data_IF_341954212293
#
_entry.id   IF_341954212293
#
_cell.length_a   1.000
_cell.length_b   1.000
_cell.length_c   1.000
_cell.angle_alpha   90.00
_cell.angle_beta   90.00
_cell.angle_gamma   90.00
#
_symmetry.space_group_name_H-M   'P 1'
#
loop_
_entity.id
_entity.type
_entity.pdbx_description
1 polymer ?
#
# COMPACT_ATOMS: atom_id res chain seq x y z
N UNK A 1 -52.41 27.27 -63.07
CA UNK A 1 -52.22 27.74 -61.23
C UNK A 1 -50.57 26.97 -61.28
N UNK A 2 -50.21 28.51 -60.89
CA UNK A 2 -48.56 27.74 -60.52
C UNK A 2 -48.07 27.64 -59.01
N UNK A 3 -47.65 26.69 -58.93
CA UNK A 3 -47.39 26.32 -57.74
C UNK A 3 -46.01 26.28 -57.04
N UNK A 4 -45.82 27.80 -56.60
CA UNK A 4 -44.22 27.94 -56.06
C UNK A 4 -43.44 27.14 -55.45
N UNK A 5 -42.56 26.60 -55.53
CA UNK A 5 -41.62 25.86 -54.71
C UNK A 5 -40.68 26.83 -54.71
N UNK A 6 -40.44 27.08 -53.20
CA UNK A 6 -39.35 27.45 -52.52
C UNK A 6 -38.61 27.15 -51.60
N UNK A 7 -37.72 25.91 -52.05
CA UNK A 7 -37.30 25.03 -50.53
C UNK A 7 -35.58 25.57 -50.31
N UNK A 8 -35.79 26.46 -49.70
CA UNK A 8 -34.92 27.41 -48.61
C UNK A 8 -34.50 26.41 -47.54
N UNK A 9 -34.74 24.85 -47.37
CA UNK A 9 -33.82 24.43 -45.75
C UNK A 9 -32.45 24.69 -45.42
N UNK A 10 -31.90 25.54 -45.06
CA UNK A 10 -31.10 25.67 -43.99
C UNK A 10 -30.13 24.47 -44.06
N UNK A 11 -28.90 24.96 -44.37
CA UNK A 11 -27.42 24.04 -44.05
C UNK A 11 -27.34 23.42 -42.50
N UNK A 12 -27.65 22.57 -42.50
CA UNK A 12 -27.42 22.24 -40.83
C UNK A 12 -26.74 20.89 -40.88
N UNK A 13 -25.63 20.76 -41.73
CA UNK A 13 -24.35 19.95 -41.86
C UNK A 13 -23.32 20.12 -40.52
N UNK A 14 -23.98 19.80 -39.21
CA UNK A 14 -23.74 19.27 -38.26
C UNK A 14 -21.77 18.41 -38.27
N UNK A 15 -20.71 18.97 -38.79
CA UNK A 15 -19.75 18.44 -38.44
C UNK A 15 -19.32 17.77 -37.19
N UNK A 16 -20.23 16.84 -36.95
CA UNK A 16 -18.88 15.61 -36.15
C UNK A 16 -17.93 15.36 -36.13
N UNK A 17 -16.95 16.04 -35.05
CA UNK A 17 -15.60 15.80 -35.27
C UNK A 17 -15.10 14.44 -35.45
N UNK A 18 -14.93 13.81 -36.48
CA UNK A 18 -14.14 12.39 -36.89
C UNK A 18 -12.82 12.68 -36.24
N UNK A 19 -12.59 11.58 -35.28
CA UNK A 19 -11.57 11.37 -34.22
C UNK A 19 -11.03 10.19 -35.44
N UNK A 20 -9.89 10.78 -35.64
CA UNK A 20 -9.33 9.89 -36.51
C UNK A 20 -8.47 8.61 -35.93
N UNK A 21 -8.55 7.45 -36.34
CA UNK A 21 -8.58 6.30 -36.05
C UNK A 21 -7.26 6.34 -35.29
N UNK A 22 -6.08 6.93 -35.07
CA UNK A 22 -4.92 7.22 -34.17
C UNK A 22 -5.62 7.39 -33.32
N UNK A 23 -6.18 8.79 -32.67
CA UNK A 23 -6.56 9.32 -31.64
C UNK A 23 -7.42 8.62 -30.81
N UNK A 24 -8.61 7.69 -31.49
CA UNK A 24 -9.27 6.89 -30.93
C UNK A 24 -8.87 5.67 -30.19
N UNK A 25 -7.47 5.39 -31.12
CA UNK A 25 -6.62 3.89 -30.54
C UNK A 25 -5.95 4.44 -29.38
N UNK A 26 -5.35 5.65 -29.30
CA UNK A 26 -4.70 5.82 -28.22
C UNK A 26 -5.56 6.61 -27.09
N UNK A 27 -7.11 6.82 -27.38
CA UNK A 27 -7.52 7.21 -25.81
C UNK A 27 -8.76 5.65 -25.26
N UNK A 28 -8.58 4.31 -26.52
CA UNK A 28 -8.85 3.27 -26.08
C UNK A 28 -7.78 2.62 -25.30
N UNK A 29 -6.23 2.89 -25.74
CA UNK A 29 -5.29 1.89 -24.63
C UNK A 29 -5.27 2.55 -23.40
N UNK A 30 -5.41 4.31 -23.57
CA UNK A 30 -5.04 4.56 -22.17
C UNK A 30 -6.62 4.24 -21.16
N UNK A 31 -7.29 4.32 -21.68
CA UNK A 31 -9.20 3.55 -21.20
C UNK A 31 -8.14 2.24 -20.65
N UNK A 32 -7.77 1.29 -21.63
CA UNK A 32 -7.91 -0.08 -21.21
C UNK A 32 -6.33 -0.14 -19.93
N UNK A 33 -5.32 0.80 -20.07
CA UNK A 33 -4.80 0.90 -18.79
C UNK A 33 -5.38 1.12 -17.23
N UNK A 34 -6.17 1.92 -17.72
CA UNK A 34 -7.05 3.05 -16.66
C UNK A 34 -7.90 1.68 -15.82
N UNK A 35 -8.35 0.68 -17.01
CA UNK A 35 -9.16 -0.11 -16.42
C UNK A 35 -8.43 -1.57 -15.66
N UNK A 36 -7.59 -1.61 -15.67
CA UNK A 36 -6.60 -2.60 -15.38
C UNK A 36 -6.03 -1.96 -13.72
N UNK A 37 -6.18 -0.88 -13.44
CA UNK A 37 -5.53 -0.11 -12.42
C UNK A 37 -6.07 -0.39 -11.43
N UNK A 38 -7.37 -1.17 -11.56
CA UNK A 38 -8.53 -1.10 -10.80
C UNK A 38 -8.25 -2.19 -9.38
N UNK A 39 -7.38 -3.27 -9.32
CA UNK A 39 -7.54 -4.54 -8.92
C UNK A 39 -6.16 -4.46 -7.99
N UNK A 40 -6.20 -3.72 -6.85
CA UNK A 40 -4.81 -3.57 -5.57
C UNK A 40 -5.26 -4.32 -4.52
N UNK A 41 -5.54 -5.95 -4.62
CA UNK A 41 -5.59 -6.42 -3.31
C UNK A 41 -4.08 -6.49 -2.06
N UNK A 42 -4.78 -5.70 -1.03
CA UNK A 42 -3.89 -5.25 -0.18
C UNK A 42 -3.80 -5.66 0.98
N UNK A 43 -3.75 -7.05 1.33
CA UNK A 43 -3.72 -7.81 2.68
C UNK A 43 -1.94 -6.97 2.84
N UNK A 44 -1.64 -6.80 4.44
CA UNK A 44 -0.12 -6.17 5.07
C UNK A 44 -0.16 -6.76 6.45
N UNK A 45 1.29 -6.16 6.84
CA UNK A 45 1.64 -6.37 8.68
C UNK A 45 2.26 -5.09 8.79
N UNK A 46 2.13 -4.89 9.79
CA UNK A 46 3.13 -3.32 10.27
C UNK A 46 3.48 -3.70 11.65
N UNK A 47 5.08 -3.35 11.97
CA UNK A 47 5.56 -3.08 12.93
C UNK A 47 6.15 -1.89 13.64
N UNK A 48 6.20 -2.03 14.85
CA UNK A 48 6.41 -0.79 15.53
C UNK A 48 8.61 -0.76 15.72
N UNK A 49 8.57 -1.71 14.87
CA UNK A 49 10.26 -2.13 15.04
C UNK A 49 10.70 -2.58 13.88
N UNK A 50 11.85 -2.12 13.08
CA UNK A 50 12.51 -2.73 11.59
C UNK A 50 13.73 -2.92 11.53
N UNK A 51 14.40 -3.50 10.82
CA UNK A 51 15.97 -3.78 10.54
C UNK A 51 16.18 -2.35 9.67
N UNK A 52 15.70 -2.24 8.73
CA UNK A 52 16.12 -0.96 7.72
C UNK A 52 14.70 -1.08 6.80
N UNK A 53 14.53 0.48 6.61
CA UNK A 53 13.25 1.00 5.98
C UNK A 53 14.07 0.96 4.60
N UNK A 54 13.18 1.63 3.73
CA UNK A 54 13.27 2.15 2.14
C UNK A 54 14.57 3.35 1.84
N UNK A 55 14.69 4.09 3.15
CA UNK A 55 15.29 5.29 3.20
C UNK A 55 16.37 4.54 3.63
N UNK A 56 16.88 3.46 4.21
CA UNK A 56 18.07 3.13 4.51
C UNK A 56 17.89 3.12 6.36
N UNK A 57 16.58 3.68 6.93
CA UNK A 57 17.15 4.04 8.38
C UNK A 57 16.52 2.79 9.13
N UNK A 58 17.61 2.13 10.41
CA UNK A 58 16.94 1.28 11.49
C UNK A 58 15.90 2.21 12.73
N UNK A 59 15.12 0.90 13.00
CA UNK A 59 14.25 1.23 14.01
C UNK A 59 14.51 0.12 14.90
N UNK A 60 15.16 -0.55 15.71
CA UNK A 60 15.82 -1.39 16.80
C UNK A 60 14.74 -1.23 18.03
N UNK A 61 14.49 -2.68 18.30
CA UNK A 61 14.09 -2.61 19.57
C UNK A 61 15.27 -2.60 20.57
N UNK A 62 15.75 -1.11 21.48
CA UNK A 62 16.30 -0.95 22.66
C UNK A 62 16.10 -1.66 24.14
N UNK A 63 16.75 -2.37 24.54
CA UNK A 63 16.53 -2.99 25.76
C UNK A 63 17.56 -3.55 26.53
N UNK A 64 17.20 -3.35 27.79
CA UNK A 64 18.29 -3.79 29.15
C UNK A 64 18.71 -5.17 29.26
N UNK A 65 19.20 -5.95 30.09
CA UNK A 65 19.78 -6.69 30.37
C UNK A 65 18.29 -7.42 31.53
N UNK A 66 18.14 -8.61 30.96
CA UNK A 66 17.12 -8.91 31.51
C UNK A 66 15.96 -8.39 31.65
N UNK A 67 15.72 -7.12 30.75
CA UNK A 67 14.14 -6.49 30.54
C UNK A 67 13.27 -6.98 29.61
N UNK A 68 11.71 -7.09 29.61
CA UNK A 68 11.12 -7.50 29.18
C UNK A 68 10.28 -6.91 28.16
N UNK A 69 10.16 -6.95 26.81
CA UNK A 69 9.07 -5.63 26.51
C UNK A 69 7.57 -6.13 25.36
N UNK A 70 6.66 -6.10 25.78
CA UNK A 70 5.74 -5.96 25.01
C UNK A 70 5.28 -5.14 24.17
N UNK A 71 5.08 -6.00 23.13
CA UNK A 71 4.42 -5.03 22.07
C UNK A 71 3.55 -5.55 20.71
N UNK A 72 2.92 -4.91 19.70
CA UNK A 72 1.82 -5.98 18.57
C UNK A 72 2.35 -5.34 17.36
N UNK A 73 2.13 -6.12 16.42
CA UNK A 73 1.91 -6.40 14.70
C UNK A 73 0.76 -6.09 14.91
N UNK A 74 0.31 -4.88 13.44
CA UNK A 74 -0.93 -5.20 13.27
C UNK A 74 -1.25 -5.37 11.82
N UNK A 75 -2.47 -6.29 11.75
CA UNK A 75 -2.62 -6.97 10.28
C UNK A 75 -4.01 -5.98 10.03
N UNK A 76 -3.97 -6.45 8.31
CA UNK A 76 -4.83 -5.52 7.50
C UNK A 76 -5.26 -6.39 6.66
N UNK A 77 -6.60 -6.29 6.33
CA UNK A 77 -6.89 -6.71 5.14
C UNK A 77 -7.60 -5.60 4.17
N UNK A 78 -7.31 -4.53 3.68
CA UNK A 78 -7.53 -3.46 3.30
C UNK A 78 -7.97 -3.54 2.07
N UNK A 79 -7.70 -3.99 0.67
CA UNK A 79 -7.91 -4.67 -0.14
C UNK A 79 -8.79 -5.58 -0.33
N UNK A 80 -8.78 -7.05 0.18
CA UNK A 80 -9.77 -8.22 -0.27
C UNK A 80 -10.99 -7.88 -0.24
N UNK A 81 -11.64 -8.69 -0.90
CA UNK A 81 -13.26 -8.99 -0.57
C UNK A 81 -13.60 -9.94 -0.01
N UNK A 82 -12.64 -10.40 0.02
CA UNK A 82 -12.40 -11.96 1.32
C UNK A 82 -12.10 -11.80 2.54
N UNK A 83 -12.43 -12.23 3.35
CA UNK A 83 -11.72 -12.36 4.99
C UNK A 83 -10.40 -13.37 4.53
N UNK A 84 -9.71 -13.10 5.52
CA UNK A 84 -8.43 -13.71 5.33
C UNK A 84 -7.84 -14.80 6.76
N UNK A 85 -7.61 -15.46 6.73
CA UNK A 85 -6.79 -16.07 7.90
C UNK A 85 -4.91 -16.18 7.66
N UNK A 86 -4.61 -15.59 8.47
CA UNK A 86 -3.04 -15.23 9.19
C UNK A 86 -2.20 -16.14 9.80
N UNK A 87 -1.33 -16.85 9.74
CA UNK A 87 -0.81 -17.62 10.85
C UNK A 87 0.30 -16.94 10.83
N UNK A 88 0.59 -16.62 12.25
CA UNK A 88 1.96 -15.28 12.48
C UNK A 88 3.11 -16.75 13.06
N UNK A 89 4.56 -17.16 12.72
CA UNK A 89 5.46 -17.46 13.31
C UNK A 89 6.67 -16.82 13.40
N UNK A 90 7.39 -17.24 14.45
CA UNK A 90 9.18 -16.49 14.84
C UNK A 90 9.75 -17.36 14.26
N UNK A 91 10.62 -17.17 13.36
CA UNK A 91 11.42 -17.71 12.41
C UNK A 91 13.14 -17.70 12.25
N UNK A 92 13.19 -16.85 13.22
CA UNK A 92 14.63 -16.35 13.55
C UNK A 92 14.67 -15.70 15.09
N UNK A 93 15.34 -15.49 16.21
CA UNK A 93 14.96 -15.25 17.56
C UNK A 93 14.44 -15.36 18.66
N UNK A 94 13.68 -16.53 18.55
CA UNK A 94 12.51 -17.56 19.29
C UNK A 94 13.91 -17.86 20.58
N UNK A 95 14.62 -17.75 20.82
CA UNK A 95 15.30 -17.80 21.99
C UNK A 95 15.18 -16.54 22.96
N UNK A 96 14.67 -15.16 22.27
CA UNK A 96 14.70 -14.08 23.16
C UNK A 96 12.83 -13.50 22.88
N UNK A 97 11.89 -13.99 21.68
CA UNK A 97 10.99 -13.54 21.02
C UNK A 97 9.82 -14.43 21.15
N UNK A 98 8.75 -14.10 21.35
CA UNK A 98 7.69 -15.19 21.27
C UNK A 98 6.30 -14.29 21.23
N UNK A 99 5.47 -15.13 20.13
CA UNK A 99 4.08 -14.78 20.16
C UNK A 99 3.48 -15.02 21.63
N UNK A 100 2.75 -14.34 22.60
CA UNK A 100 1.87 -14.41 23.73
C UNK A 100 0.82 -14.43 23.25
N UNK A 101 -0.43 -14.53 22.30
CA UNK A 101 -1.51 -14.43 21.79
C UNK A 101 -1.79 -16.08 21.92
N UNK A 102 -2.99 -16.78 22.39
CA UNK A 102 -3.27 -18.25 22.73
C UNK A 102 -3.31 -19.06 21.14
N UNK A 103 -4.14 -18.06 20.44
CA UNK A 103 -3.67 -18.89 18.99
C UNK A 103 -3.05 -18.30 17.74
N UNK A 104 -2.12 -18.92 17.06
CA UNK A 104 -0.89 -18.79 15.91
C UNK A 104 -2.44 -18.35 14.55
N UNK A 105 -3.57 -18.61 14.97
CA UNK A 105 -4.32 -18.03 13.69
C UNK A 105 -5.12 -16.73 13.88
N UNK A 106 -5.17 -16.04 13.04
CA UNK A 106 -5.90 -14.34 13.44
C UNK A 106 -7.04 -14.53 12.04
N UNK A 107 -7.99 -14.59 12.14
CA UNK A 107 -9.05 -13.87 10.78
C UNK A 107 -9.04 -12.52 10.98
N UNK A 108 -8.98 -12.03 9.86
CA UNK A 108 -9.13 -10.29 9.87
C UNK A 108 -10.10 -10.79 8.43
N UNK A 109 -10.98 -10.31 8.73
CA UNK A 109 -12.25 -9.88 7.83
C UNK A 109 -11.77 -8.95 7.13
N UNK A 110 -12.60 -8.48 5.38
CA UNK A 110 -12.70 -7.89 4.46
C UNK A 110 -12.74 -6.42 5.12
N UNK A 111 -12.16 -5.26 4.79
CA UNK A 111 -12.24 -3.97 5.26
C UNK A 111 -11.55 -3.94 6.81
N UNK A 112 -10.78 -5.00 7.54
CA UNK A 112 -10.65 -4.72 9.07
C UNK A 112 -8.91 -4.05 8.87
N UNK A 113 -8.45 -3.35 9.50
CA UNK A 113 -6.92 -2.91 9.51
C UNK A 113 -6.52 -2.73 10.85
N UNK A 114 -6.66 -3.44 12.06
CA UNK A 114 -6.86 -3.28 13.34
C UNK A 114 -6.20 -4.30 14.33
N UNK A 115 -6.28 -5.43 13.13
CA UNK A 115 -6.27 -6.73 14.26
C UNK A 115 -4.78 -6.75 14.55
N UNK A 116 -4.45 -6.85 16.23
CA UNK A 116 -3.59 -6.93 16.78
C UNK A 116 -2.89 -8.50 17.05
N UNK A 117 -1.72 -8.61 16.67
CA UNK A 117 -0.54 -9.93 16.90
C UNK A 117 0.33 -9.30 18.17
N UNK A 118 0.08 -10.09 18.93
CA UNK A 118 1.21 -9.51 20.27
C UNK A 118 2.38 -10.58 20.25
N UNK A 119 3.25 -9.54 20.56
CA UNK A 119 4.54 -10.13 20.75
C UNK A 119 5.31 -9.71 22.17
N UNK A 120 6.18 -10.68 22.89
CA UNK A 120 7.08 -10.18 24.03
C UNK A 120 8.46 -10.74 23.54
N UNK A 121 9.36 -9.83 23.86
CA UNK A 121 10.78 -9.96 23.92
C UNK A 121 11.35 -9.70 25.38
N UNK A 122 11.95 -10.94 25.93
CA UNK A 122 13.31 -11.20 27.08
C UNK A 122 14.41 -10.87 26.61
N UNK A 123 14.96 -9.77 27.13
CA UNK A 123 16.53 -10.18 27.25
C UNK A 123 16.69 -10.91 27.84
N UNK A 124 17.96 -11.68 27.85
CA UNK A 124 18.39 -12.53 29.12
C UNK A 124 19.44 -11.34 30.10
N UNK A 125 19.22 -11.90 31.15
CA UNK A 125 20.14 -11.10 32.44
C UNK A 125 21.52 -11.39 32.36
N UNK A 126 22.62 -12.24 31.61
CA UNK A 126 23.62 -12.14 31.14
C UNK A 126 24.16 -11.66 29.93
N UNK A 127 22.82 -11.01 29.00
CA UNK A 127 23.19 -10.21 27.95
C UNK A 127 23.93 -9.44 28.38
N UNK A 128 25.49 -9.45 27.80
CA UNK A 128 26.20 -8.30 27.11
C UNK A 128 25.66 -6.70 26.69
N UNK A 129 26.03 -5.57 26.98
CA UNK A 129 25.53 -3.85 26.49
C UNK A 129 26.32 -4.85 25.10
N UNK A 130 25.87 -3.62 23.70
CA UNK A 130 25.91 -3.93 22.58
C UNK A 130 26.15 -5.12 22.01
N UNK A 131 25.43 -6.49 22.33
CA UNK A 131 25.09 -7.21 21.89
C UNK A 131 23.70 -7.18 21.20
N UNK A 132 23.65 -7.58 20.06
CA UNK A 132 22.55 -7.33 19.20
C UNK A 132 21.71 -8.77 18.73
N UNK A 133 20.47 -9.23 18.77
CA UNK A 133 19.56 -9.86 18.46
C UNK A 133 19.24 -9.95 17.16
N UNK A 134 18.97 -10.77 16.56
CA UNK A 134 18.24 -10.54 15.08
C UNK A 134 16.53 -11.64 15.36
N UNK A 135 15.30 -10.72 15.55
CA UNK A 135 14.03 -11.72 15.35
C UNK A 135 13.85 -11.31 13.97
N UNK A 136 12.78 -12.93 13.59
CA UNK A 136 12.35 -12.44 12.43
C UNK A 136 11.30 -12.74 12.59
N UNK A 137 10.12 -12.58 11.93
CA UNK A 137 8.50 -12.91 12.20
C UNK A 137 7.72 -13.26 11.05
N UNK A 138 7.53 -14.18 10.55
CA UNK A 138 6.56 -14.47 9.14
C UNK A 138 5.45 -14.53 9.35
N UNK A 139 4.32 -14.37 8.95
CA UNK A 139 2.72 -13.85 8.21
C UNK A 139 2.59 -14.27 6.93
N UNK A 140 1.94 -15.70 7.47
CA UNK A 140 1.42 -16.18 6.10
C UNK A 140 -0.28 -15.89 5.94
N UNK A 141 -0.95 -15.01 5.31
CA UNK A 141 -2.45 -15.21 4.75
C UNK A 141 -2.65 -16.22 4.02
N UNK A 142 -4.16 -16.41 4.18
CA UNK A 142 -4.58 -17.35 3.35
C UNK A 142 -6.40 -17.35 3.22
N UNK A 143 -7.03 -16.74 2.11
CA UNK A 143 -8.67 -16.62 1.91
C UNK A 143 -9.34 -17.78 3.11
N UNK A 144 -10.34 -16.95 3.09
CA UNK A 144 -11.48 -18.09 3.87
C UNK A 144 -12.38 -18.45 2.86
N UNK A 145 -11.27 -19.43 2.06
CA UNK A 145 -12.70 -19.62 0.67
C UNK A 145 -13.42 -21.19 0.93
N UNK A 146 -14.31 -21.76 -0.07
CA UNK A 146 -14.86 -23.17 -0.07
C UNK A 146 -13.97 -24.32 0.12
N UNK A 147 -14.00 -25.08 0.29
CA UNK A 147 -13.14 -26.65 -0.05
C UNK A 147 -13.31 -26.85 -1.66
N UNK A 148 -12.22 -27.28 -1.90
CA UNK A 148 -11.90 -27.76 -3.02
C UNK A 148 -11.38 -26.82 -4.59
N UNK A 149 -11.49 -25.31 -4.08
CA UNK A 149 -10.94 -24.66 -4.58
C UNK A 149 -9.44 -24.40 -4.71
N UNK A 150 -8.59 -24.26 -5.72
CA UNK A 150 -7.06 -23.73 -5.30
C UNK A 150 -6.85 -22.40 -4.99
N UNK A 151 -6.06 -22.26 -3.89
CA UNK A 151 -5.82 -20.65 -3.34
C UNK A 151 -4.22 -20.10 -3.21
N UNK A 152 -3.88 -18.96 -3.42
CA UNK A 152 -2.67 -18.29 -3.44
C UNK A 152 -2.57 -18.00 -1.76
N UNK A 153 -1.47 -18.21 -1.34
CA UNK A 153 -0.92 -17.48 0.33
C UNK A 153 -0.20 -16.82 -0.03
N UNK A 154 -0.24 -15.61 0.51
CA UNK A 154 0.63 -14.63 0.29
C UNK A 154 1.76 -13.97 1.62
N UNK A 155 3.18 -14.37 1.84
CA UNK A 155 3.74 -14.60 3.07
C UNK A 155 4.57 -12.92 3.06
N UNK A 156 4.73 -12.51 4.62
CA UNK A 156 4.79 -11.33 4.98
C UNK A 156 5.95 -11.57 6.18
N UNK A 157 7.36 -11.04 5.56
CA UNK A 157 8.18 -11.29 6.43
C UNK A 157 8.53 -10.02 6.81
N UNK A 158 9.20 -9.81 8.12
CA UNK A 158 9.38 -8.72 8.65
C UNK A 158 10.43 -9.24 9.77
N UNK A 159 11.99 -8.50 10.04
CA UNK A 159 12.87 -8.24 10.45
C UNK A 159 13.06 -7.01 11.47
N UNK A 160 13.44 -7.49 12.76
CA UNK A 160 14.35 -5.90 13.70
C UNK A 160 15.17 -6.60 14.29
N UNK A 161 16.12 -5.60 14.69
CA UNK A 161 17.42 -6.05 15.54
C UNK A 161 16.93 -5.77 16.74
N UNK A 162 17.28 -6.47 18.38
CA UNK A 162 17.30 -6.07 19.81
C UNK A 162 18.42 -5.46 20.12
N UNK A 163 19.06 -4.62 20.39
CA UNK A 163 19.75 -3.79 20.90
C UNK A 163 20.00 -3.26 22.31
N UNK A 164 21.04 -4.54 23.08
CA UNK A 164 21.20 -4.33 24.38
C UNK A 164 21.98 -3.32 25.04
N UNK A 165 21.31 -2.24 25.95
CA UNK A 165 22.31 -1.16 26.31
C UNK A 165 21.87 -0.89 28.14
N UNK A 166 23.07 -0.16 28.16
CA UNK A 166 23.44 -0.22 29.93
C UNK A 166 22.11 1.02 30.08
N UNK A 167 21.27 1.11 30.97
CA UNK A 167 20.06 2.16 31.09
C UNK A 167 20.62 3.37 31.25
N UNK A 168 20.17 4.61 30.96
CA UNK A 168 18.83 4.74 29.83
C UNK A 168 19.25 5.98 29.57
N UNK A 169 18.35 6.48 28.03
CA UNK A 169 17.04 7.35 28.26
C UNK A 169 15.98 6.93 27.42
N UNK A 170 14.71 6.95 27.80
CA UNK A 170 13.46 6.87 26.89
C UNK A 170 13.24 8.52 25.98
N UNK A 171 13.46 7.55 24.73
CA UNK A 171 13.28 8.56 23.74
C UNK A 171 11.89 9.18 23.31
N UNK A 172 10.92 9.89 23.65
CA UNK A 172 10.52 10.41 23.11
C UNK A 172 10.55 10.67 21.18
N UNK A 173 10.02 10.28 20.16
CA UNK A 173 10.19 10.31 18.81
C UNK A 173 9.70 11.85 18.42
N UNK A 174 9.97 13.02 18.53
CA UNK A 174 9.57 14.33 17.81
C UNK A 174 9.11 14.03 16.22
N UNK A 175 7.80 13.72 15.84
CA UNK A 175 7.39 13.91 14.63
C UNK A 175 7.83 15.03 13.80
N UNK A 176 8.65 14.89 13.40
CA UNK A 176 8.99 16.00 11.85
C UNK A 176 8.11 15.91 10.71
N UNK A 177 7.47 16.31 10.45
CA UNK A 177 6.27 16.68 9.25
C UNK A 177 7.18 16.59 7.89
N UNK A 178 7.92 15.88 7.71
CA UNK A 178 8.94 15.17 6.16
C UNK A 178 7.00 15.40 5.18
N UNK A 179 6.93 16.44 4.76
CA UNK A 179 6.26 15.95 3.01
C UNK A 179 6.69 14.63 2.76
N UNK A 180 6.07 13.47 2.63
CA UNK A 180 6.55 11.82 2.43
C UNK A 180 7.12 12.07 0.57
N UNK A 181 7.77 11.61 0.29
CA UNK A 181 7.92 11.21 -1.26
C UNK A 181 6.84 11.06 -2.40
N UNK A 182 5.91 9.72 -1.64
CA UNK A 182 4.27 9.49 -2.52
C UNK A 182 3.83 10.53 -2.84
N UNK A 183 3.56 12.04 -1.98
CA UNK A 183 3.03 13.19 -1.59
C UNK A 183 3.53 14.05 -2.85
N UNK A 184 4.64 14.09 -3.18
CA UNK A 184 5.56 14.34 -4.17
C UNK A 184 5.21 14.65 -5.54
N UNK A 185 5.48 12.90 -5.50
CA UNK A 185 4.94 12.60 -7.12
C UNK A 185 3.51 12.80 -7.06
N UNK A 186 2.78 12.65 -6.57
CA UNK A 186 1.00 12.89 -6.80
C UNK A 186 0.82 14.24 -7.23
N UNK A 187 1.58 15.60 -6.07
CA UNK A 187 1.12 16.89 -7.16
C UNK A 187 2.02 17.29 -8.56
N UNK A 188 3.29 16.12 -8.83
CA UNK A 188 3.61 15.97 -10.11
C UNK A 188 2.65 15.46 -11.20
N UNK A 189 2.40 14.50 -10.99
CA UNK A 189 1.04 13.84 -11.86
C UNK A 189 0.08 15.10 -12.34
N UNK A 190 -0.34 15.78 -10.95
CA UNK A 190 -1.56 16.35 -11.10
C UNK A 190 -0.98 17.42 -12.13
N UNK A 191 0.12 17.96 -11.99
CA UNK A 191 0.65 18.94 -13.06
C UNK A 191 0.35 18.70 -14.06
N UNK A 192 1.23 17.79 -14.77
CA UNK A 192 1.08 16.83 -15.50
C UNK A 192 -0.21 16.89 -16.89
N UNK A 193 -1.44 16.18 -15.86
CA UNK A 193 -2.59 16.22 -16.31
C UNK A 193 -2.85 17.92 -16.31
N UNK A 194 -2.86 18.38 -16.02
CA UNK A 194 -3.48 19.94 -16.36
C UNK A 194 -2.80 20.65 -17.58
N UNK A 195 -1.43 20.01 -17.66
CA UNK A 195 -0.81 20.52 -18.69
C UNK A 195 -1.36 20.01 -20.31
N UNK A 196 -1.08 18.54 -20.14
CA UNK A 196 -2.15 18.03 -21.45
C UNK A 196 -3.80 18.91 -21.10
N UNK A 197 -4.58 19.17 -20.25
CA UNK A 197 -5.90 19.70 -20.58
C UNK A 197 -5.89 21.10 -21.55
N UNK A 198 -4.55 21.82 -20.81
CA UNK A 198 -4.64 23.14 -21.47
C UNK A 198 -3.89 23.23 -22.92
N UNK A 199 -3.26 22.00 -23.16
CA UNK A 199 -2.86 21.42 -24.56
C UNK A 199 -4.17 21.42 -25.41
N UNK A 200 -4.96 20.32 -25.40
CA UNK A 200 -6.12 20.32 -25.82
C UNK A 200 -6.97 21.06 -26.05
N UNK A 201 -7.22 21.70 -24.63
CA UNK A 201 -8.38 22.86 -24.77
C UNK A 201 -7.39 23.86 -25.95
N UNK A 202 -6.19 24.73 -25.83
CA UNK A 202 -5.74 25.17 -26.90
C UNK A 202 -5.73 25.00 -28.05
N UNK A 203 -5.70 23.48 -29.02
CA UNK A 203 -5.39 23.08 -30.01
C UNK A 203 -6.93 22.85 -30.73
N UNK A 204 -8.30 22.92 -29.28
CA UNK A 204 -9.53 22.77 -29.62
C UNK A 204 -10.06 24.48 -30.29
N UNK A 205 -9.37 25.36 -29.80
CA UNK A 205 -9.53 26.69 -29.76
C UNK A 205 -8.70 27.43 -30.67
N UNK A 206 -7.50 26.94 -31.73
CA UNK A 206 -7.10 27.15 -32.91
C UNK A 206 -8.38 25.99 -34.02
N UNK A 207 -8.78 25.44 -34.00
CA UNK A 207 -9.56 24.62 -35.20
C UNK A 207 -10.54 25.30 -35.21
N UNK A 208 -11.78 26.31 -34.91
CA UNK A 208 -12.59 27.24 -34.92
C UNK A 208 -12.54 28.58 -35.55
N UNK A 209 -11.14 28.58 -35.65
CA UNK A 209 -10.67 30.06 -36.23
C UNK A 209 -10.32 30.29 -37.76
N UNK A 210 -10.74 28.85 -37.96
CA UNK A 210 -10.11 29.47 -39.85
C UNK A 210 -11.39 28.38 -40.53
#
# INVERSE_FOLDING_TARGET
MKINKNPNHSKLCGIAPSLSNKNLSIISSFLLILLFSSFVSSAGVSSPYWDKDGEGNENPLILSPGETKEFQFILQNAGSDQDLTFTASVTLGGEIAKIVDPEDRYLVSSGKTDVSVKMRVHVPKDALPGREYKVRVDFLSTPVAEPGQFQFASGYGTSFTVKVTESLPKSEKKSTSRLSTPTILLLIALIIILIIIIILIKKRKGAKAK
#
